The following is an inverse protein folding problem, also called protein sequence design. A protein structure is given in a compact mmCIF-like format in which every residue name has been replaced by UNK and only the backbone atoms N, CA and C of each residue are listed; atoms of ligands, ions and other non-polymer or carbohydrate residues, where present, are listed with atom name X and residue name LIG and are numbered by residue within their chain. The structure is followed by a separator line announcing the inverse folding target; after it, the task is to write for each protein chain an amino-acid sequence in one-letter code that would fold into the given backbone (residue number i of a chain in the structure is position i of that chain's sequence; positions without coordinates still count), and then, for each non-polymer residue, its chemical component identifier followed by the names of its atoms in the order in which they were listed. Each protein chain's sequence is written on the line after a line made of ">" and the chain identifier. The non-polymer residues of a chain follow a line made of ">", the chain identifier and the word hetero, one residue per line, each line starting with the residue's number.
data_IF_406992860117
#
_entry.id   IF_406992860117
#
_cell.length_a   1.000
_cell.length_b   1.000
_cell.length_c   1.000
_cell.angle_alpha   90.00
_cell.angle_beta   90.00
_cell.angle_gamma   90.00
#
_symmetry.space_group_name_H-M   'P 1'
#
loop_
_entity.id
_entity.type
_entity.pdbx_description
1 polymer ?
#
# COMPACT_ATOMS: atom_id res chain seq x y z
N UNK A 1 29.04 48.42 -9.81
CA UNK A 1 27.60 47.72 -8.99
C UNK A 1 26.78 47.14 -10.22
N UNK A 2 26.29 46.21 -10.63
CA UNK A 2 25.53 46.03 -11.34
C UNK A 2 24.98 44.85 -10.67
N UNK A 3 23.41 44.53 -9.76
CA UNK A 3 23.06 43.85 -9.37
C UNK A 3 21.75 43.42 -10.68
N UNK A 4 22.14 42.30 -11.45
CA UNK A 4 21.37 41.52 -12.46
C UNK A 4 20.32 40.84 -11.87
N UNK A 5 19.44 41.66 -11.12
CA UNK A 5 18.26 40.46 -10.67
C UNK A 5 17.79 39.65 -11.91
N UNK A 6 17.34 38.34 -11.86
CA UNK A 6 17.01 37.43 -12.67
C UNK A 6 15.25 37.72 -12.73
N UNK A 7 14.31 38.03 -13.73
CA UNK A 7 13.04 37.90 -13.69
C UNK A 7 12.94 36.27 -13.88
N UNK A 8 12.25 35.93 -12.20
CA UNK A 8 11.81 34.54 -11.91
C UNK A 8 9.57 35.20 -12.12
N UNK A 9 9.29 35.01 -13.07
CA UNK A 9 7.88 34.71 -13.16
C UNK A 9 7.48 33.77 -14.29
N UNK A 10 8.05 32.83 -14.22
CA UNK A 10 7.05 31.72 -15.02
C UNK A 10 5.54 31.79 -15.04
N UNK A 11 4.88 32.09 -15.89
CA UNK A 11 3.71 32.49 -15.95
C UNK A 11 2.59 31.29 -15.42
N UNK A 12 1.63 31.15 -14.87
CA UNK A 12 0.67 29.87 -14.60
C UNK A 12 0.89 29.09 -15.97
N UNK A 13 0.50 29.63 -17.37
CA UNK A 13 0.41 29.63 -18.14
C UNK A 13 1.86 28.43 -19.18
N UNK A 14 2.94 29.04 -18.43
CA UNK A 14 4.21 28.71 -19.16
C UNK A 14 4.74 27.18 -18.09
N UNK A 15 4.46 27.02 -16.57
CA UNK A 15 4.48 26.40 -15.80
C UNK A 15 3.30 24.86 -16.37
N UNK A 16 2.00 25.25 -17.15
CA UNK A 16 1.15 23.90 -17.40
C UNK A 16 1.66 23.06 -18.80
N UNK A 17 2.07 24.27 -19.89
CA UNK A 17 3.28 23.96 -20.88
C UNK A 17 4.27 23.23 -20.37
N UNK A 18 5.28 23.33 -19.63
CA UNK A 18 5.80 22.90 -18.85
C UNK A 18 6.09 21.23 -18.46
N UNK A 19 4.51 20.97 -17.76
CA UNK A 19 3.93 20.15 -17.74
C UNK A 19 3.87 19.32 -18.50
N UNK A 20 3.35 19.71 -19.50
CA UNK A 20 2.53 19.13 -20.55
C UNK A 20 3.32 18.07 -21.49
N UNK A 21 4.57 19.27 -21.95
CA UNK A 21 6.02 18.53 -22.48
C UNK A 21 6.42 17.67 -21.77
N UNK A 22 6.88 18.10 -20.31
CA UNK A 22 7.39 17.17 -19.85
C UNK A 22 6.59 15.40 -19.75
N UNK A 23 5.25 15.37 -19.29
CA UNK A 23 4.39 14.51 -19.52
C UNK A 23 4.55 13.79 -20.99
N UNK A 24 4.38 14.54 -22.26
CA UNK A 24 4.44 13.94 -23.17
C UNK A 24 5.91 13.60 -23.65
N UNK A 25 7.23 14.18 -23.21
CA UNK A 25 8.31 13.40 -23.20
C UNK A 25 8.40 11.87 -22.37
N UNK A 26 7.82 11.95 -21.12
CA UNK A 26 7.68 10.69 -20.33
C UNK A 26 7.11 9.58 -21.02
N UNK A 27 5.99 10.19 -21.42
CA UNK A 27 5.02 8.79 -22.47
C UNK A 27 5.82 8.29 -23.71
N UNK A 28 6.36 9.23 -24.38
CA UNK A 28 7.40 8.61 -25.69
C UNK A 28 8.80 7.69 -25.07
N UNK A 29 9.25 8.38 -23.76
CA UNK A 29 10.35 7.17 -23.09
C UNK A 29 9.51 6.09 -22.82
N UNK A 30 8.65 5.90 -22.32
CA UNK A 30 7.66 4.91 -21.63
C UNK A 30 7.32 3.78 -22.77
N UNK A 31 6.93 4.43 -24.07
CA UNK A 31 6.98 3.31 -25.38
C UNK A 31 7.72 2.67 -25.51
N UNK A 32 8.61 3.46 -25.64
CA UNK A 32 10.23 2.37 -25.47
C UNK A 32 10.41 1.35 -24.58
N UNK A 33 9.90 1.25 -23.45
CA UNK A 33 10.76 0.61 -22.17
C UNK A 33 9.90 -0.40 -22.58
N UNK A 34 10.89 -1.83 -21.64
CA UNK A 34 9.97 -3.12 -21.62
C UNK A 34 8.71 -3.03 -20.42
N UNK A 35 7.82 -3.34 -20.79
CA UNK A 35 6.43 -3.45 -19.63
C UNK A 35 5.82 -4.50 -19.84
N UNK A 36 5.06 -4.60 -17.68
CA UNK A 36 4.56 -5.97 -17.70
C UNK A 36 3.51 -5.55 -16.52
N UNK A 37 2.58 -6.36 -17.02
CA UNK A 37 1.11 -6.31 -16.58
C UNK A 37 0.96 -7.82 -15.58
N UNK A 38 0.49 -7.61 -14.40
CA UNK A 38 0.99 -8.61 -13.39
C UNK A 38 -1.15 -9.20 -13.94
N UNK A 39 -1.04 -10.16 -13.74
CA UNK A 39 -1.50 -11.60 -14.03
C UNK A 39 -2.01 -12.27 -12.51
N UNK A 40 -3.06 -12.17 -11.98
CA UNK A 40 -3.78 -13.29 -10.81
C UNK A 40 -4.73 -14.13 -11.03
N UNK A 41 -4.34 -15.12 -10.72
CA UNK A 41 -5.50 -16.17 -10.68
C UNK A 41 -6.76 -16.52 -10.42
N UNK A 42 -7.96 -16.93 -10.87
CA UNK A 42 -9.00 -17.02 -9.73
C UNK A 42 -9.29 -17.49 -8.25
N UNK A 43 -7.66 -18.79 -8.23
CA UNK A 43 -7.45 -19.40 -7.12
C UNK A 43 -6.73 -18.38 -5.89
N UNK A 44 -5.76 -17.54 -6.78
CA UNK A 44 -4.64 -16.52 -6.05
C UNK A 44 -5.76 -15.22 -5.36
N UNK A 45 -6.98 -15.03 -6.24
CA UNK A 45 -7.82 -14.05 -5.76
C UNK A 45 -9.21 -15.00 -4.70
N UNK A 46 -9.55 -16.45 -5.67
CA UNK A 46 -10.62 -17.18 -4.41
C UNK A 46 -9.92 -16.33 -2.55
N UNK A 47 -8.46 -17.04 -2.74
CA UNK A 47 -7.95 -16.74 -1.41
C UNK A 47 -7.91 -15.58 -0.84
N UNK A 48 -7.75 -13.97 -1.64
CA UNK A 48 -8.08 -12.71 -1.50
C UNK A 48 -9.38 -12.23 -0.66
N UNK A 49 -10.44 -13.17 -1.26
CA UNK A 49 -11.77 -12.58 -1.37
C UNK A 49 -12.26 -13.19 -0.22
N UNK A 50 -12.09 -15.13 0.30
CA UNK A 50 -12.02 -15.45 1.31
C UNK A 50 -11.58 -14.71 2.85
N UNK A 51 -10.33 -14.32 2.76
CA UNK A 51 -9.08 -13.59 3.64
C UNK A 51 -10.16 -12.15 4.24
N UNK A 52 -10.73 -11.83 2.72
CA UNK A 52 -11.46 -10.12 3.63
C UNK A 52 -12.88 -10.91 4.05
N UNK A 53 -13.43 -11.77 3.45
CA UNK A 53 -14.55 -11.60 4.46
C UNK A 53 -14.35 -12.61 5.30
N UNK A 54 -13.33 -13.58 6.05
CA UNK A 54 -12.99 -13.60 7.29
C UNK A 54 -12.70 -12.26 8.44
N UNK A 55 -12.00 -11.52 7.71
CA UNK A 55 -11.72 -10.22 8.49
C UNK A 55 -12.62 -9.31 8.77
N UNK A 56 -13.74 -8.87 7.55
CA UNK A 56 -14.83 -8.76 7.46
C UNK A 56 -16.13 -9.14 8.60
N UNK A 57 -16.14 -10.66 8.82
CA UNK A 57 -16.60 -11.43 10.06
C UNK A 57 -16.12 -10.60 11.18
N UNK A 58 -15.04 -10.70 11.20
CA UNK A 58 -13.87 -10.52 12.71
C UNK A 58 -14.03 -9.20 12.83
N UNK A 59 -14.60 -8.17 12.24
CA UNK A 59 -14.67 -6.55 12.18
C UNK A 59 -16.04 -6.54 12.93
N UNK A 60 -16.74 -7.11 11.86
CA UNK A 60 -18.56 -7.47 12.12
C UNK A 60 -18.59 -7.89 13.91
N UNK A 61 -18.07 -8.77 14.27
CA UNK A 61 -17.55 -9.33 15.72
C UNK A 61 -17.08 -7.94 17.10
N UNK A 62 -16.03 -7.68 16.68
CA UNK A 62 -15.35 -6.82 17.07
C UNK A 62 -16.52 -5.28 17.44
N UNK A 63 -17.58 -5.40 16.57
CA UNK A 63 -18.70 -3.73 16.41
C UNK A 63 -19.78 -4.51 17.18
N UNK A 64 -19.58 -5.83 17.17
CA UNK A 64 -21.37 -6.15 18.17
C UNK A 64 -20.73 -6.63 19.83
N UNK A 65 -19.35 -6.80 20.10
CA UNK A 65 -18.95 -6.98 21.69
C UNK A 65 -18.51 -5.19 22.19
N UNK A 66 -18.00 -4.36 20.92
CA UNK A 66 -17.45 -3.00 21.40
C UNK A 66 -19.06 -2.28 21.74
N UNK A 67 -20.03 -2.67 21.16
CA UNK A 67 -21.47 -1.34 21.42
C UNK A 67 -21.70 -1.29 22.65
N UNK A 68 -21.02 -2.25 23.48
CA UNK A 68 -21.14 -2.37 25.20
C UNK A 68 -20.55 -1.51 25.82
N UNK A 69 -18.68 -1.12 24.99
CA UNK A 69 -18.18 -0.27 25.69
C UNK A 69 -17.35 0.72 25.34
N UNK A 70 -17.76 1.42 24.19
CA UNK A 70 -17.79 2.69 23.72
C UNK A 70 -17.64 3.88 24.57
N UNK A 71 -17.98 4.00 26.02
CA UNK A 71 -18.26 4.85 27.23
C UNK A 71 -17.17 4.35 27.84
N UNK A 72 -16.45 3.51 27.83
CA UNK A 72 -15.14 3.08 28.38
C UNK A 72 -13.41 2.48 27.51
N UNK A 73 -13.13 3.77 27.28
CA UNK A 73 -11.83 3.74 26.19
C UNK A 73 -11.16 2.70 26.90
N UNK A 74 -10.70 2.39 27.99
CA UNK A 74 -9.61 1.73 28.41
C UNK A 74 -9.66 0.01 27.78
N UNK A 75 -11.16 -0.20 28.35
CA UNK A 75 -12.08 -1.97 27.59
C UNK A 75 -11.66 -1.68 26.24
N UNK A 76 -12.34 -0.98 25.88
CA UNK A 76 -12.19 -0.65 23.82
C UNK A 76 -11.10 -1.17 23.62
N UNK A 77 -9.85 -0.02 24.02
CA UNK A 77 -8.37 -0.02 23.19
C UNK A 77 -8.22 -1.91 23.91
N UNK A 78 -8.35 -2.45 24.81
CA UNK A 78 -7.68 -3.81 25.19
C UNK A 78 -8.44 -4.77 23.97
N UNK A 79 -9.88 -4.64 23.82
CA UNK A 79 -10.73 -5.37 23.02
C UNK A 79 -10.37 -4.87 21.52
N UNK A 80 -9.58 -4.09 21.47
CA UNK A 80 -9.71 -4.07 19.94
C UNK A 80 -7.98 -4.74 19.53
N UNK A 81 -6.87 -4.62 20.92
CA UNK A 81 -6.03 -5.51 20.81
C UNK A 81 -5.99 -6.75 20.54
N UNK A 82 -6.90 -7.61 21.38
CA UNK A 82 -7.26 -8.58 21.42
C UNK A 82 -7.91 -9.51 20.17
N UNK A 83 -9.03 -8.39 19.03
CA UNK A 83 -8.96 -8.82 18.01
C UNK A 83 -8.05 -8.97 17.20
N UNK A 84 -7.08 -7.50 17.08
CA UNK A 84 -5.92 -7.16 15.99
C UNK A 84 -4.68 -8.76 16.27
N UNK A 85 -4.80 -9.36 17.69
CA UNK A 85 -3.91 -10.32 18.19
C UNK A 85 -4.62 -11.93 17.20
N UNK A 86 -5.96 -11.89 17.62
CA UNK A 86 -6.35 -12.69 16.45
C UNK A 86 -6.16 -12.76 14.61
N UNK A 87 -6.48 -11.41 14.69
CA UNK A 87 -6.16 -11.27 13.30
C UNK A 87 -4.92 -11.58 12.51
N UNK A 88 -4.02 -11.31 13.83
CA UNK A 88 -2.53 -11.21 13.42
C UNK A 88 -2.34 -13.03 12.91
N UNK A 89 -2.97 -13.79 14.29
CA UNK A 89 -2.69 -15.21 14.24
C UNK A 89 -3.15 -15.70 12.94
N UNK A 90 -4.38 -15.21 12.81
CA UNK A 90 -5.10 -15.79 11.57
C UNK A 90 -4.33 -15.78 10.05
N UNK A 91 -3.69 -14.46 9.90
CA UNK A 91 -3.40 -13.70 8.82
C UNK A 91 -1.66 -14.82 8.95
N UNK A 92 -0.82 -14.73 9.63
CA UNK A 92 0.24 -15.85 9.83
C UNK A 92 -0.23 -17.26 9.62
N UNK A 93 -1.30 -17.41 9.46
CA UNK A 93 -1.73 -18.87 9.30
C UNK A 93 -2.05 -19.36 7.95
N UNK A 94 -1.74 -18.36 7.03
CA UNK A 94 -1.99 -18.88 5.26
C UNK A 94 -0.66 -18.29 4.77
N UNK A 95 -0.92 -19.74 4.34
CA UNK A 95 0.56 -20.25 2.90
C UNK A 95 0.60 -18.89 1.79
N UNK A 96 -0.26 -18.31 1.40
CA UNK A 96 -0.63 -17.49 0.57
C UNK A 96 0.73 -16.06 0.61
N UNK A 97 1.14 -15.91 1.50
CA UNK A 97 2.14 -14.68 2.39
C UNK A 97 3.51 -15.23 2.03
N UNK A 98 4.03 -14.72 1.19
CA UNK A 98 5.59 -14.58 0.79
C UNK A 98 6.83 -13.34 2.11
N UNK A 99 6.25 -12.72 2.57
CA UNK A 99 7.22 -11.82 3.31
C UNK A 99 5.61 -11.24 4.17
N UNK A 100 6.15 -10.82 5.31
CA UNK A 100 5.96 -10.29 6.94
C UNK A 100 6.71 -8.65 7.18
N UNK A 101 5.79 -7.89 7.02
CA UNK A 101 7.06 -6.59 7.87
C UNK A 101 6.30 -5.63 7.92
N UNK A 102 6.94 -4.53 9.10
CA UNK A 102 6.40 -3.86 9.66
C UNK A 102 6.78 -2.36 8.84
N UNK A 103 6.10 -1.63 9.33
CA UNK A 103 6.81 -0.21 8.77
C UNK A 103 6.51 0.64 9.90
N UNK A 104 7.04 2.16 10.45
CA UNK A 104 7.19 3.23 11.19
C UNK A 104 5.87 3.45 11.45
N UNK A 105 5.38 4.60 13.05
CA UNK A 105 4.21 5.24 12.22
C UNK A 105 4.58 6.25 11.82
N UNK A 106 5.16 6.85 11.43
CA UNK A 106 5.61 8.47 11.98
C UNK A 106 4.62 9.24 10.78
N UNK A 107 4.08 8.69 10.08
CA UNK A 107 2.76 9.64 9.07
C UNK A 107 3.75 10.19 7.74
N UNK A 108 4.49 9.48 7.65
CA UNK A 108 5.34 10.13 6.22
C UNK A 108 6.38 9.42 5.84
N UNK A 109 7.44 10.15 5.50
CA UNK A 109 8.95 9.85 5.38
C UNK A 109 9.86 10.83 6.23
N UNK A 110 10.05 9.78 7.34
CA UNK A 110 10.75 10.01 8.32
C UNK A 110 12.60 10.31 7.65
N UNK A 111 12.73 10.67 8.51
CA UNK A 111 14.79 11.07 8.42
C UNK A 111 15.48 10.55 9.74
N UNK A 112 16.26 9.79 9.74
CA UNK A 112 17.45 9.66 10.88
C UNK A 112 17.07 8.39 11.22
N UNK A 113 17.92 7.48 12.68
CA UNK A 113 17.46 5.83 12.58
C UNK A 113 16.25 5.41 12.51
N UNK A 114 15.89 3.92 11.80
CA UNK A 114 15.10 3.02 11.85
C UNK A 114 14.71 2.73 13.47
N UNK A 115 13.47 3.31 13.87
CA UNK A 115 12.65 3.17 14.76
C UNK A 115 11.63 1.96 14.83
N UNK A 116 11.22 1.40 16.07
CA UNK A 116 10.51 0.15 15.95
C UNK A 116 9.59 0.31 17.04
N UNK A 117 8.21 0.63 17.10
CA UNK A 117 6.80 0.54 17.86
C UNK A 117 5.76 -0.44 18.10
N UNK A 118 5.63 -0.54 19.20
CA UNK A 118 4.33 -1.45 19.79
C UNK A 118 2.79 -1.45 18.29
N UNK A 119 3.05 0.24 17.71
CA UNK A 119 2.24 1.06 16.91
C UNK A 119 2.39 0.75 15.70
N UNK A 120 3.49 0.36 15.26
CA UNK A 120 4.18 0.27 13.64
C UNK A 120 2.85 -0.83 12.91
N UNK A 121 2.55 -0.53 11.71
CA UNK A 121 2.03 -1.01 10.92
C UNK A 121 2.48 -2.24 10.39
N UNK A 122 1.58 -3.37 10.76
CA UNK A 122 2.47 -4.67 9.94
C UNK A 122 1.71 -5.55 8.64
N UNK A 123 2.50 -5.55 7.04
CA UNK A 123 1.92 -5.79 6.30
C UNK A 123 2.09 -7.37 6.01
N UNK A 124 1.38 -7.51 5.42
CA UNK A 124 1.26 -9.06 4.85
C UNK A 124 1.64 -8.84 3.37
N UNK A 125 1.88 -9.71 2.50
CA UNK A 125 2.71 -9.41 0.69
C UNK A 125 2.55 -10.55 0.36
N UNK A 126 2.29 -10.84 -0.66
CA UNK A 126 1.73 -12.08 -1.67
C UNK A 126 2.95 -12.10 -2.65
N UNK A 127 3.73 -13.32 -3.26
CA UNK A 127 5.07 -13.19 -4.34
C UNK A 127 4.60 -11.84 -5.58
N UNK A 128 3.37 -11.67 -5.69
CA UNK A 128 3.45 -10.82 -6.93
C UNK A 128 3.08 -9.50 -5.97
N UNK A 129 3.12 -9.30 -4.90
CA UNK A 129 3.07 -7.77 -4.48
C UNK A 129 1.69 -7.72 -3.85
N UNK A 130 0.68 -8.32 -3.77
CA UNK A 130 -0.57 -8.19 -3.16
C UNK A 130 -0.28 -7.63 -1.78
N UNK A 131 -0.86 -6.80 -1.37
CA UNK A 131 -0.62 -6.30 0.46
C UNK A 131 -2.01 -5.74 1.01
N UNK A 132 -1.79 -6.69 2.38
CA UNK A 132 -2.58 -6.05 3.56
C UNK A 132 -1.97 -5.91 4.69
N UNK A 133 -2.90 -4.66 4.97
CA UNK A 133 -2.13 -3.82 6.09
C UNK A 133 -2.93 -3.78 7.37
N UNK A 134 -2.52 -4.11 8.31
CA UNK A 134 -2.89 -4.01 9.76
C UNK A 134 -2.20 -2.51 10.19
N UNK A 135 -2.77 -1.69 10.68
CA UNK A 135 -2.37 0.08 10.55
C UNK A 135 -3.01 0.38 12.04
N UNK A 136 -1.75 -0.19 12.85
CA UNK A 136 -1.89 -0.78 14.63
C UNK A 136 -2.06 0.77 15.41
N UNK A 137 -1.33 1.81 14.58
CA UNK A 137 -1.82 3.27 15.35
C UNK A 137 -3.36 3.66 15.41
N UNK A 138 -4.02 3.26 14.62
CA UNK A 138 -5.64 3.34 14.56
C UNK A 138 -6.18 2.31 15.68
N UNK A 139 -5.81 1.80 16.60
CA UNK A 139 -6.44 0.64 17.32
C UNK A 139 -7.56 1.68 18.14
N UNK A 140 -7.57 3.05 18.59
CA UNK A 140 -8.77 3.71 19.08
C UNK A 140 -9.82 4.53 18.49
N UNK A 141 -9.17 3.99 16.52
CA UNK A 141 -10.69 4.29 15.94
C UNK A 141 -11.47 2.82 15.93
N UNK A 142 -11.00 1.75 16.15
CA UNK A 142 -11.73 0.31 16.29
C UNK A 142 -11.24 -0.51 14.97
N UNK A 143 -11.11 -1.51 14.90
CA UNK A 143 -10.85 -2.49 14.09
C UNK A 143 -10.57 -2.55 12.62
N UNK A 144 -12.06 -1.91 12.61
CA UNK A 144 -12.22 -1.44 10.61
C UNK A 144 -11.55 0.00 10.27
N UNK A 145 -10.47 0.69 11.21
CA UNK A 145 -9.87 1.26 10.79
C UNK A 145 -8.26 0.50 10.75
N UNK A 146 -7.73 -0.23 11.85
CA UNK A 146 -6.90 -0.52 11.49
C UNK A 146 -6.71 -1.62 10.48
N UNK A 147 -7.59 -2.55 10.53
CA UNK A 147 -7.39 -3.95 9.21
C UNK A 147 -7.37 -2.74 7.81
N UNK A 148 -6.77 -2.67 7.12
CA UNK A 148 -7.22 -2.02 5.47
C UNK A 148 -7.38 -3.05 4.49
N UNK A 149 -7.98 -2.39 3.60
CA UNK A 149 -8.41 -2.92 2.09
C UNK A 149 -7.12 -3.99 1.87
N UNK A 150 -7.38 -4.64 0.95
CA UNK A 150 -6.16 -5.26 0.32
C UNK A 150 -5.70 -3.86 -0.64
N UNK A 151 -4.11 -3.81 -0.94
CA UNK A 151 -3.62 -3.49 -2.23
C UNK A 151 -2.79 -4.32 -3.27
N UNK A 152 -3.18 -4.17 -4.51
CA UNK A 152 -3.28 -4.85 -5.69
C UNK A 152 -1.75 -5.04 -6.27
N UNK A 153 -0.99 -4.27 -5.54
CA UNK A 153 0.65 -3.87 -5.43
C UNK A 153 0.70 -3.11 -4.71
N UNK A 154 2.13 -3.71 -3.70
CA UNK A 154 2.91 -2.86 -3.60
C UNK A 154 4.43 -3.04 -3.97
N UNK A 155 5.09 -1.77 -3.86
CA UNK A 155 6.77 -1.45 -4.28
C UNK A 155 7.33 -0.64 -2.83
N UNK A 156 8.25 -0.78 -2.92
CA UNK A 156 9.33 -0.22 -2.23
C UNK A 156 10.52 0.44 -2.69
N UNK A 157 10.15 1.91 -1.81
CA UNK A 157 10.93 2.87 -2.90
C UNK A 157 12.26 3.58 -1.72
N UNK A 158 13.32 3.50 -2.10
CA UNK A 158 14.96 4.39 -1.43
C UNK A 158 14.28 5.74 -1.37
N UNK A 159 14.78 6.08 -0.32
CA UNK A 159 15.05 7.93 -0.13
C UNK A 159 16.55 7.93 -0.93
N UNK A 160 17.55 7.05 -1.00
CA UNK A 160 18.87 7.84 -1.07
C UNK A 160 19.10 7.94 -2.64
N UNK A 161 18.50 6.93 -3.21
CA UNK A 161 19.13 6.92 -4.49
C UNK A 161 17.51 6.47 -5.93
N UNK A 162 16.28 7.25 -5.30
CA UNK A 162 15.07 6.66 -5.79
C UNK A 162 15.00 5.18 -6.29
N UNK A 163 15.85 4.00 -5.75
CA UNK A 163 15.33 2.86 -6.57
C UNK A 163 14.01 2.09 -6.39
N UNK A 164 13.58 1.54 -7.01
CA UNK A 164 12.18 0.97 -6.71
C UNK A 164 12.48 -0.42 -6.86
N UNK A 165 12.01 -0.80 -5.93
CA UNK A 165 12.03 -3.10 -5.40
C UNK A 165 10.64 -3.37 -5.37
N UNK A 166 10.69 -4.72 -5.55
CA UNK A 166 9.50 -5.54 -5.22
C UNK A 166 9.62 -5.98 -3.78
N UNK A 167 10.40 -6.13 -3.47
CA UNK A 167 10.62 -6.96 -1.93
C UNK A 167 11.05 -5.97 -0.84
N UNK A 168 10.34 -6.09 0.35
CA UNK A 168 10.62 -5.63 1.26
C UNK A 168 12.12 -5.11 1.82
N UNK A 169 12.47 -4.12 2.22
CA UNK A 169 14.19 -3.38 2.05
C UNK A 169 13.73 -2.34 3.48
N UNK A 170 14.61 -2.94 4.27
CA UNK A 170 15.11 -2.01 5.23
C UNK A 170 15.57 -0.84 4.65
N UNK A 171 14.51 0.28 5.25
CA UNK A 171 14.92 1.85 5.41
C UNK A 171 14.04 1.93 4.17
N UNK A 172 13.20 1.43 3.30
CA UNK A 172 12.70 1.92 2.33
C UNK A 172 11.09 2.39 2.38
N UNK A 173 10.58 3.30 1.75
CA UNK A 173 9.41 3.74 2.04
C UNK A 173 8.44 2.73 1.17
N UNK A 174 7.30 2.14 1.52
CA UNK A 174 6.01 1.46 0.83
C UNK A 174 5.28 3.01 0.19
N UNK A 175 5.02 2.21 -0.91
CA UNK A 175 4.12 2.37 -2.25
C UNK A 175 3.33 1.73 -2.48
N UNK A 176 2.10 1.72 -2.47
CA UNK A 176 0.62 0.68 -2.87
C UNK A 176 -0.18 1.39 -3.56
N UNK A 177 -0.64 0.48 -4.54
CA UNK A 177 -1.45 0.80 -5.78
C UNK A 177 -2.66 -0.50 -5.57
N UNK A 178 -3.96 0.68 -6.05
CA UNK A 178 -5.42 -0.04 -6.12
C UNK A 178 -5.86 0.53 -7.56
N UNK A 179 -6.05 -0.72 -8.16
CA UNK A 179 -6.92 -0.24 -9.25
C UNK A 179 -8.80 -0.15 -8.56
N UNK A 180 -9.31 0.39 -9.31
CA UNK A 180 -10.65 -0.27 -8.94
C UNK A 180 -11.94 -0.95 -9.01
N UNK A 181 -11.13 -2.18 -10.10
CA UNK A 181 -11.50 -2.96 -10.70
C UNK A 181 -11.27 -4.33 -9.46
N UNK A 182 -9.88 -4.11 -9.32
CA UNK A 182 -9.35 -4.64 -7.84
C UNK A 182 -9.84 -4.68 -7.14
N UNK A 183 -10.36 -3.43 -6.14
CA UNK A 183 -11.20 -2.90 -4.87
C UNK A 183 -12.74 -3.91 -5.37
N UNK A 184 -12.78 -3.43 -6.32
CA UNK A 184 -14.61 -4.10 -6.26
C UNK A 184 -14.40 -5.50 -6.26
N UNK A 185 -13.28 -6.25 -6.77
CA UNK A 185 -12.90 -7.58 -6.66
C UNK A 185 -13.04 -8.14 -5.27
N UNK A 186 -12.10 -7.44 -4.59
CA UNK A 186 -11.94 -8.27 -3.28
C UNK A 186 -13.02 -8.30 -2.42
N UNK A 187 -14.13 -7.48 -2.55
CA UNK A 187 -15.43 -7.60 -2.15
C UNK A 187 -16.48 -7.89 -2.64
N UNK A 188 -16.39 -9.18 -3.59
CA UNK A 188 -17.41 -10.05 -4.06
C UNK A 188 -16.89 -11.25 -3.54
N UNK A 189 -18.43 -12.22 -3.88
CA UNK A 189 -18.66 -13.66 -3.08
C UNK A 189 -17.33 -14.62 -3.34
N UNK A 190 -17.04 -14.44 -4.76
CA UNK A 190 -16.05 -15.36 -5.15
C UNK A 190 -15.25 -14.61 -6.09
N UNK A 191 -14.15 -15.11 -6.20
CA UNK A 191 -13.44 -14.97 -7.68
C UNK A 191 -13.73 -16.49 -8.62
N UNK A 192 -13.95 -16.21 -9.56
CA UNK A 192 -14.23 -17.19 -10.79
C UNK A 192 -13.40 -16.87 -12.47
N UNK A 193 -12.47 -15.79 -12.22
CA UNK A 193 -12.25 -15.57 -13.57
C UNK A 193 -10.34 -15.16 -13.27
N UNK A 194 -9.57 -15.19 -13.86
CA UNK A 194 -8.70 -14.41 -13.63
C UNK A 194 -8.61 -13.16 -13.76
N UNK A 195 -7.63 -12.58 -12.98
CA UNK A 195 -7.87 -10.96 -13.06
C UNK A 195 -6.60 -10.19 -13.62
N UNK A 196 -6.56 -9.80 -15.11
CA UNK A 196 -5.58 -8.76 -15.49
C UNK A 196 -5.12 -7.08 -14.85
N UNK A 197 -4.60 -7.18 -14.30
CA UNK A 197 -4.07 -5.57 -13.42
C UNK A 197 -4.22 -4.57 -14.43
N UNK A 198 -4.35 -4.06 -14.26
CA UNK A 198 -4.46 -2.56 -15.01
C UNK A 198 -3.34 -1.87 -14.97
N UNK A 199 -2.50 -2.06 -13.91
CA UNK A 199 -1.47 -1.46 -13.70
C UNK A 199 -0.15 -2.01 -14.58
N UNK A 200 0.25 -0.89 -15.18
CA UNK A 200 1.49 -1.26 -16.59
C UNK A 200 2.78 -1.10 -15.20
N UNK A 201 3.77 -1.62 -15.36
CA UNK A 201 5.14 -1.56 -14.64
C UNK A 201 5.90 -0.98 -16.13
N UNK A 202 6.84 -0.29 -15.85
CA UNK A 202 7.86 -0.05 -16.84
C UNK A 202 9.32 -0.15 -16.30
N UNK A 203 10.19 -0.91 -17.06
CA UNK A 203 11.29 -1.17 -16.42
C UNK A 203 12.62 -0.48 -17.66
N UNK A 204 13.70 0.01 -17.04
CA UNK A 204 14.76 0.28 -17.46
C UNK A 204 15.79 -0.24 -16.66
N UNK A 205 16.77 -0.58 -17.57
CA UNK A 205 18.04 -1.49 -17.31
C UNK A 205 17.76 -2.32 -15.98
N UNK A 206 16.52 -3.04 -16.23
CA UNK A 206 15.89 -4.63 -15.38
C UNK A 206 15.49 -4.10 -13.81
N UNK A 207 15.23 -2.69 -13.47
CA UNK A 207 14.63 -1.91 -12.43
C UNK A 207 12.96 -1.33 -12.67
N UNK A 208 12.47 -1.26 -11.81
CA UNK A 208 11.06 -0.33 -11.97
C UNK A 208 11.79 1.11 -12.22
N UNK A 209 11.41 1.36 -13.20
CA UNK A 209 11.28 2.64 -13.75
C UNK A 209 10.14 3.52 -13.17
N UNK A 210 8.93 2.77 -13.68
CA UNK A 210 7.29 3.79 -13.61
C UNK A 210 6.53 2.73 -13.30
N UNK A 211 5.27 3.31 -12.82
CA UNK A 211 4.23 2.28 -12.46
C UNK A 211 2.98 3.46 -13.34
N UNK A 212 2.80 3.10 -14.45
CA UNK A 212 1.23 3.94 -14.94
C UNK A 212 -0.03 3.24 -14.14
N UNK A 213 -0.42 3.88 -13.37
CA UNK A 213 -2.01 3.52 -12.88
C UNK A 213 -3.20 3.65 -13.86
N UNK A 214 -3.72 3.25 -14.35
CA UNK A 214 -5.29 3.72 -15.32
C UNK A 214 -5.95 5.02 -14.44
N UNK A 215 -6.55 5.99 -14.93
CA UNK A 215 -7.08 6.74 -14.49
C UNK A 215 -8.39 6.88 -13.51
N UNK A 216 -8.79 5.46 -13.88
CA UNK A 216 -9.73 5.09 -12.89
C UNK A 216 -9.39 4.07 -11.65
N UNK A 217 -8.13 4.50 -11.01
CA UNK A 217 -7.12 4.17 -10.18
C UNK A 217 -7.55 5.02 -9.08
N UNK A 218 -7.90 4.81 -7.50
CA UNK A 218 -8.59 5.64 -7.00
C UNK A 218 -7.60 5.94 -6.11
N UNK A 219 -6.88 5.31 -5.90
CA UNK A 219 -5.61 6.05 -4.97
C UNK A 219 -4.24 5.23 -5.02
N UNK A 220 -3.41 6.32 -4.82
CA UNK A 220 -1.59 5.67 -4.57
C UNK A 220 -1.59 5.89 -2.82
N UNK A 221 -0.95 5.39 -2.25
CA UNK A 221 -0.87 5.39 -1.32
C UNK A 221 0.91 5.34 -0.82
N UNK A 222 1.57 6.42 -0.26
CA UNK A 222 2.59 6.54 0.13
C UNK A 222 3.00 6.72 1.64
N UNK A 223 3.36 5.56 2.42
CA UNK A 223 3.71 5.19 4.01
C UNK A 223 4.86 5.08 4.36
N UNK A 224 5.23 4.79 5.40
CA UNK A 224 6.45 4.45 6.33
C UNK A 224 7.57 4.12 6.09
N UNK A 225 8.75 3.78 5.99
CA UNK A 225 9.96 3.53 6.19
C UNK A 225 9.79 1.86 6.64
N UNK A 226 10.47 0.48 6.31
CA UNK A 226 10.02 -0.65 6.61
C UNK A 226 11.30 -0.98 7.99
N UNK A 227 11.00 -0.96 8.94
CA UNK A 227 11.89 -0.84 10.32
C UNK A 227 11.86 -2.06 10.55
N UNK A 228 11.27 -3.09 10.41
CA UNK A 228 11.00 -4.67 10.60
C UNK A 228 10.94 -6.06 9.24
N UNK A 229 11.37 -6.58 9.55
CA UNK A 229 11.38 -8.48 8.34
C UNK A 229 11.30 -9.18 8.96
N UNK A 230 10.03 -9.75 9.08
CA UNK A 230 10.03 -11.09 10.18
C UNK A 230 10.11 -12.54 9.15
N UNK A 231 11.42 -12.99 9.80
CA UNK A 231 11.93 -14.09 8.92
C UNK A 231 10.87 -15.59 9.40
#
# INVERSE_FOLDING_TARGET
>A
MNNSEKPFSAGFGDILKDLSDQKHLLEKELETLPQSTETFTAQELQQIVHTKQHLSENIARFNQEAQQMMAQPIEYGALCDQFIEKTTKYLDSLDMWTAKFSTECSGGRSEGPLETTPDDSVYYMTSKGISLRLKKANRGKGLGQVIQPFFEKIVFVSSENRDVVERPELGFSVREYITRDFFNLQNQSSANEDYHSGLKIYYKNDRIFYIKTPDSAPEKHEGDRVNKIFT
#
